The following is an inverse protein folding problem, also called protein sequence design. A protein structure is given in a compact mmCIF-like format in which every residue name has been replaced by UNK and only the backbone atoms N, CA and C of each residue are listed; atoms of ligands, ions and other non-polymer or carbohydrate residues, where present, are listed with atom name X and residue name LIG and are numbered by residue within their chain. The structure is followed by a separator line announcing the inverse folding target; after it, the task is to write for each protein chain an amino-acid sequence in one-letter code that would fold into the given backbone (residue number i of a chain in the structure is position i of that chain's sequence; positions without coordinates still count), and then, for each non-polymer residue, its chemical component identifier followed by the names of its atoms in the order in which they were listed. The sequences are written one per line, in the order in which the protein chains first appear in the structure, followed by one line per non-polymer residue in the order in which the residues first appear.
data_IF_328384726336
#
_entry.id   IF_328384726336
#
_cell.length_a   1.000
_cell.length_b   1.000
_cell.length_c   1.000
_cell.angle_alpha   90.00
_cell.angle_beta   90.00
_cell.angle_gamma   90.00
#
_symmetry.space_group_name_H-M   'P 1'
#
loop_
_entity.id
_entity.type
_entity.pdbx_description
1 polymer ?
#
# COMPACT_ATOMS: atom_id res chain seq x y z
N UNK A 1 7.31 -24.97 -41.81
CA UNK A 1 7.25 -24.46 -40.86
C UNK A 1 8.01 -22.84 -41.07
N UNK A 2 7.22 -21.69 -41.01
CA UNK A 2 7.29 -20.65 -41.26
C UNK A 2 8.30 -19.44 -40.12
N UNK A 3 9.46 -19.27 -40.43
CA UNK A 3 9.79 -18.74 -39.39
C UNK A 3 9.66 -17.12 -39.51
N UNK A 4 8.61 -16.72 -37.88
CA UNK A 4 8.14 -15.55 -37.56
C UNK A 4 9.28 -14.79 -37.22
N UNK A 5 9.32 -13.88 -37.87
CA UNK A 5 10.61 -12.38 -38.15
C UNK A 5 11.66 -12.80 -38.48
N UNK A 6 12.13 -13.32 -40.27
CA UNK A 6 13.35 -13.33 -40.71
C UNK A 6 14.52 -12.65 -40.85
N UNK A 7 14.33 -11.40 -40.59
CA UNK A 7 15.04 -9.92 -40.61
C UNK A 7 15.39 -9.85 -39.00
N UNK A 8 17.15 -9.86 -38.35
CA UNK A 8 17.19 -9.05 -37.21
C UNK A 8 17.95 -7.63 -38.23
N UNK A 9 17.03 -6.72 -36.62
CA UNK A 9 17.30 -5.39 -36.60
C UNK A 9 18.14 -5.05 -35.97
N UNK A 10 19.43 -4.27 -36.34
CA UNK A 10 20.33 -3.80 -35.40
C UNK A 10 19.79 -2.49 -34.70
N UNK A 11 19.62 -2.68 -33.78
CA UNK A 11 19.15 -0.82 -32.97
C UNK A 11 20.88 -0.54 -32.61
N UNK A 12 21.64 0.68 -32.85
CA UNK A 12 22.75 1.56 -32.38
C UNK A 12 21.92 2.96 -32.03
N UNK A 13 22.61 3.09 -30.91
CA UNK A 13 22.71 4.30 -30.52
C UNK A 13 22.81 5.82 -31.51
N UNK A 14 22.33 6.63 -30.81
CA UNK A 14 22.55 8.08 -32.04
C UNK A 14 23.92 8.46 -32.33
N UNK A 15 24.72 8.91 -33.09
CA UNK A 15 25.91 9.50 -33.53
C UNK A 15 26.18 10.87 -33.03
N UNK A 16 25.00 12.04 -32.90
CA UNK A 16 25.22 13.23 -32.42
C UNK A 16 25.18 13.00 -31.10
N UNK A 17 25.96 13.48 -30.84
CA UNK A 17 26.45 13.53 -29.15
C UNK A 17 25.15 14.51 -28.05
N UNK A 18 24.69 15.56 -29.28
CA UNK A 18 23.29 15.94 -28.49
C UNK A 18 22.38 14.87 -28.11
N UNK A 19 22.16 14.13 -29.12
CA UNK A 19 21.09 13.12 -29.18
C UNK A 19 21.27 11.95 -28.43
N UNK A 20 22.75 11.45 -28.37
CA UNK A 20 23.14 10.33 -27.65
C UNK A 20 22.91 10.49 -25.99
N UNK A 21 22.60 11.88 -25.80
CA UNK A 21 22.69 12.39 -23.72
C UNK A 21 21.08 12.61 -23.80
N UNK A 22 20.22 13.15 -25.13
CA UNK A 22 18.85 12.93 -24.73
C UNK A 22 18.29 11.25 -24.85
N UNK A 23 18.55 10.61 -25.38
CA UNK A 23 18.60 9.09 -25.98
C UNK A 23 18.97 8.30 -24.41
N UNK A 24 19.94 8.63 -23.86
CA UNK A 24 20.44 7.98 -22.64
C UNK A 24 19.40 8.68 -21.44
N UNK A 25 19.46 9.78 -21.55
CA UNK A 25 18.40 10.46 -20.63
C UNK A 25 16.84 9.53 -20.70
N UNK A 26 16.11 9.78 -21.74
CA UNK A 26 15.47 8.90 -21.81
C UNK A 26 15.19 7.59 -21.61
N UNK A 27 16.40 6.59 -22.02
CA UNK A 27 16.50 5.31 -21.65
C UNK A 27 16.31 5.20 -20.25
N UNK A 28 17.46 6.56 -19.04
CA UNK A 28 17.18 6.06 -17.95
C UNK A 28 15.86 6.81 -16.96
N UNK A 29 15.18 7.31 -17.73
CA UNK A 29 13.76 7.48 -17.12
C UNK A 29 12.64 6.13 -17.45
N UNK A 30 12.97 5.49 -18.88
CA UNK A 30 11.90 4.45 -19.27
C UNK A 30 12.31 3.22 -18.10
N UNK A 31 13.43 3.65 -17.88
CA UNK A 31 14.30 1.88 -16.47
C UNK A 31 13.70 2.28 -15.60
N UNK A 32 13.71 3.48 -14.83
CA UNK A 32 12.86 3.95 -13.81
C UNK A 32 11.85 3.82 -13.86
N UNK A 33 10.61 4.05 -14.85
CA UNK A 33 9.09 4.30 -15.24
C UNK A 33 8.98 2.16 -15.07
N UNK A 34 9.87 1.25 -15.73
CA UNK A 34 9.88 -0.05 -15.63
C UNK A 34 10.25 -0.30 -13.97
N UNK A 35 11.17 -0.03 -13.64
CA UNK A 35 11.53 -0.76 -12.02
C UNK A 35 9.87 -0.04 -11.16
N UNK A 36 9.15 1.25 -11.40
CA UNK A 36 8.23 1.82 -10.56
C UNK A 36 7.39 0.85 -11.17
N UNK A 37 6.74 0.44 -11.60
CA UNK A 37 5.58 -0.35 -12.62
C UNK A 37 5.98 -1.92 -11.76
N UNK A 38 7.31 -2.53 -11.37
CA UNK A 38 7.49 -3.69 -11.03
C UNK A 38 7.19 -3.55 -9.75
N UNK A 39 7.58 -2.51 -8.82
CA UNK A 39 7.61 -2.54 -7.58
C UNK A 39 6.12 -2.42 -7.03
N UNK A 40 5.04 -2.00 -7.93
CA UNK A 40 3.65 -1.90 -7.88
C UNK A 40 3.26 -2.52 -8.25
N UNK A 41 3.49 -3.87 -8.90
CA UNK A 41 2.97 -5.08 -9.43
C UNK A 41 3.31 -6.18 -8.72
N UNK A 42 4.53 -5.97 -7.83
CA UNK A 42 4.76 -6.93 -6.82
C UNK A 42 4.44 -6.45 -5.73
N UNK A 43 4.45 -5.09 -5.08
CA UNK A 43 3.31 -5.11 -3.78
C UNK A 43 1.77 -5.26 -4.59
N UNK A 44 1.43 -5.03 -5.15
CA UNK A 44 -0.58 -5.79 -5.58
C UNK A 44 -0.42 -7.04 -5.92
N UNK A 45 0.66 -7.82 -6.25
CA UNK A 45 0.81 -9.45 -5.51
C UNK A 45 0.48 -10.12 -4.55
N UNK A 46 1.35 -9.42 -3.87
CA UNK A 46 1.64 -9.41 -2.42
C UNK A 46 -0.02 -9.60 -1.16
N UNK A 47 -0.28 -7.88 -1.69
CA UNK A 47 -1.90 -7.36 -1.22
C UNK A 47 -2.87 -8.52 -1.83
N UNK A 48 -2.48 -9.28 -2.86
CA UNK A 48 -3.92 -9.84 -3.27
C UNK A 48 -3.82 -11.45 -2.53
N UNK A 49 -2.21 -12.03 -2.34
CA UNK A 49 -2.11 -13.10 -1.68
C UNK A 49 -2.37 -13.01 -0.17
N UNK A 50 -2.81 -11.99 0.10
CA UNK A 50 -3.29 -11.44 1.65
C UNK A 50 -4.98 -11.34 1.52
N UNK A 51 -5.63 -11.38 0.45
CA UNK A 51 -7.07 -11.70 -0.28
C UNK A 51 -7.50 -9.57 0.73
N UNK A 52 -6.35 -8.73 0.39
CA UNK A 52 -6.39 -7.15 0.05
C UNK A 52 -6.06 -6.90 -0.79
N UNK A 53 -6.36 -5.75 -1.20
CA UNK A 53 -6.55 -4.74 -2.46
C UNK A 53 -6.67 -3.23 -2.34
N UNK A 54 -5.65 -2.94 -2.79
CA UNK A 54 -5.50 -1.54 -2.79
C UNK A 54 -5.77 -0.22 -4.22
N UNK A 55 -7.04 0.40 -3.89
CA UNK A 55 -7.41 1.46 -5.12
C UNK A 55 -6.67 2.28 -5.81
N UNK A 56 -5.76 2.66 -4.92
CA UNK A 56 -6.06 4.05 -5.39
C UNK A 56 -3.79 3.71 -5.23
N UNK A 57 -3.21 2.77 -5.31
CA UNK A 57 -1.94 1.90 -5.32
C UNK A 57 -0.89 3.28 -6.28
N UNK A 58 -1.55 3.55 -7.54
CA UNK A 58 -1.09 4.60 -8.39
C UNK A 58 -0.45 6.12 -7.61
N UNK A 59 -1.39 6.72 -6.39
CA UNK A 59 -0.69 7.22 -5.84
C UNK A 59 0.49 7.12 -5.20
N UNK A 60 1.26 6.12 -4.38
CA UNK A 60 2.45 6.10 -4.01
C UNK A 60 3.72 6.17 -4.99
N UNK A 61 4.18 6.99 -4.14
CA UNK A 61 5.37 7.94 -4.73
C UNK A 61 6.66 6.59 -5.51
N UNK A 62 8.02 7.17 -6.08
CA UNK A 62 8.84 5.38 -6.67
C UNK A 62 9.81 5.78 -5.34
N UNK A 63 9.72 6.47 -4.51
CA UNK A 63 10.77 5.97 -3.29
C UNK A 63 10.17 4.89 -2.49
N UNK A 64 8.58 5.27 -2.16
CA UNK A 64 8.00 4.68 -1.16
C UNK A 64 7.55 3.23 -1.75
N UNK A 65 7.16 3.06 -3.21
CA UNK A 65 7.11 1.76 -3.92
C UNK A 65 8.00 1.41 -3.74
N UNK A 66 9.15 1.58 -4.00
CA UNK A 66 10.76 0.79 -3.76
C UNK A 66 10.75 0.21 -2.15
N UNK A 67 10.23 1.14 -1.24
CA UNK A 67 10.36 0.22 -0.24
C UNK A 67 9.06 -0.62 0.21
N UNK A 68 8.18 -0.21 -0.32
CA UNK A 68 6.91 -1.59 0.30
C UNK A 68 7.43 -2.40 -0.82
N UNK A 69 7.80 -2.55 -1.96
CA UNK A 69 8.13 -4.08 -2.22
C UNK A 69 8.73 -4.90 -2.06
N UNK A 70 10.30 -4.09 -0.79
CA UNK A 70 11.06 -4.78 -0.24
C UNK A 70 10.37 -5.46 1.62
N UNK A 71 9.23 -4.76 1.35
CA UNK A 71 8.94 -4.85 2.93
C UNK A 71 7.49 -5.24 3.21
N UNK A 72 6.76 -5.34 1.85
CA UNK A 72 5.13 -5.36 1.73
C UNK A 72 4.93 -6.28 2.92
N UNK A 73 5.34 -7.33 3.00
CA UNK A 73 5.05 -8.76 4.03
C UNK A 73 4.96 -8.60 4.79
N UNK A 74 5.70 -7.69 5.82
CA UNK A 74 5.87 -6.75 7.31
C UNK A 74 4.82 -5.47 7.43
N UNK A 75 4.82 -4.86 6.56
CA UNK A 75 3.75 -3.24 6.82
C UNK A 75 2.53 -4.05 6.38
N UNK A 76 1.97 -4.64 5.64
CA UNK A 76 0.57 -5.22 5.16
C UNK A 76 -0.01 -5.52 6.75
N UNK A 77 0.39 -5.91 7.59
CA UNK A 77 -0.49 -6.14 9.11
C UNK A 77 -0.97 -4.64 9.56
N UNK A 78 -0.22 -4.03 9.28
CA UNK A 78 -0.01 -2.66 10.32
C UNK A 78 -1.27 -1.82 8.95
N UNK A 79 -1.28 -1.78 7.73
CA UNK A 79 -1.89 -0.88 6.87
C UNK A 79 -3.67 -1.70 7.42
N UNK A 80 -3.75 -3.11 7.21
CA UNK A 80 -4.74 -3.54 7.24
C UNK A 80 -5.54 -3.00 8.33
N UNK A 81 -4.87 -3.24 9.74
CA UNK A 81 -5.18 -2.56 11.11
C UNK A 81 -5.69 -0.88 10.87
N UNK A 82 -4.75 -0.27 10.79
CA UNK A 82 -5.16 0.93 10.28
C UNK A 82 -6.68 1.19 9.38
N UNK A 83 -6.49 0.05 8.06
CA UNK A 83 -7.64 0.88 7.95
C UNK A 83 -9.10 0.33 8.18
N UNK A 84 -8.64 -1.02 9.19
CA UNK A 84 -9.88 -0.82 9.93
C UNK A 84 -10.51 -0.30 11.13
N UNK A 85 -8.88 0.39 11.33
CA UNK A 85 -9.69 0.84 13.23
C UNK A 85 -10.37 2.34 12.27
N UNK A 86 -9.83 2.67 11.03
CA UNK A 86 -9.92 4.65 11.04
C UNK A 86 -11.06 4.38 9.70
N UNK A 87 -11.59 3.20 9.21
CA UNK A 87 -13.29 3.17 8.44
C UNK A 87 -14.36 2.68 8.57
N UNK A 88 -15.33 2.97 9.33
CA UNK A 88 -16.82 2.92 10.22
C UNK A 88 -17.29 1.54 9.63
N UNK A 89 -16.93 1.40 7.79
CA UNK A 89 -17.70 1.08 6.93
C UNK A 89 -16.53 -0.01 6.33
N UNK A 90 -15.67 -1.52 6.42
CA UNK A 90 -14.56 -1.13 5.36
C UNK A 90 -15.24 -1.85 4.18
N UNK A 91 -14.56 -1.98 2.82
CA UNK A 91 -15.42 -1.97 1.91
C UNK A 91 -14.32 -2.88 1.44
N UNK A 92 -15.34 -3.90 0.76
CA UNK A 92 -14.26 -5.55 0.33
C UNK A 92 -15.15 -5.50 -1.39
N UNK A 93 -14.17 -5.75 -2.44
CA UNK A 93 -14.73 -6.50 -3.80
C UNK A 93 -14.05 -7.69 -3.85
N UNK A 94 -14.78 -8.49 -4.42
CA UNK A 94 -14.29 -10.08 -4.76
C UNK A 94 -13.94 -10.75 -3.54
N UNK A 95 -14.62 -10.39 -2.24
CA UNK A 95 -14.26 -11.05 -1.19
C UNK A 95 -12.77 -10.63 -0.31
N UNK A 96 -12.07 -9.87 -1.51
CA UNK A 96 -10.92 -8.93 -0.40
C UNK A 96 -11.10 -7.72 -0.20
N UNK A 97 -10.78 -7.09 1.01
CA UNK A 97 -10.72 -6.17 1.36
C UNK A 97 -9.99 -5.19 1.18
N UNK A 98 -10.58 -3.52 0.91
CA UNK A 98 -10.13 -2.72 -0.15
C UNK A 98 -9.26 -1.99 1.29
N UNK A 99 -8.12 -1.71 0.62
CA UNK A 99 -7.09 -0.47 1.61
C UNK A 99 -6.96 0.75 0.86
N UNK A 100 -6.69 1.91 1.16
CA UNK A 100 -5.99 2.85 0.71
C UNK A 100 -4.39 3.00 0.44
N UNK A 101 -3.80 4.13 -0.38
CA UNK A 101 -2.22 3.80 -0.43
C UNK A 101 -2.10 5.11 1.32
N UNK A 102 -3.06 5.40 1.67
CA UNK A 102 -3.22 6.05 3.16
C UNK A 102 -2.58 5.21 3.99
N UNK A 103 -3.24 4.18 4.13
CA UNK A 103 -3.22 3.03 4.77
C UNK A 103 -1.87 2.38 5.23
N UNK A 104 -1.44 2.36 3.71
CA UNK A 104 -0.04 1.70 3.16
C UNK A 104 0.66 2.47 3.36
N UNK A 105 0.71 3.54 3.71
CA UNK A 105 1.66 4.91 3.65
C UNK A 105 2.27 5.17 5.90
N UNK A 106 0.69 4.52 6.58
CA UNK A 106 0.83 4.36 8.07
C UNK A 106 1.90 3.35 8.11
N UNK A 107 1.35 2.01 7.87
CA UNK A 107 2.09 0.98 7.51
C UNK A 107 3.84 1.20 7.50
N UNK A 108 4.05 1.74 6.39
CA UNK A 108 5.62 2.08 5.57
C UNK A 108 6.07 2.94 7.24
N UNK A 109 5.09 4.18 7.67
CA UNK A 109 5.91 4.82 8.73
C UNK A 109 6.13 4.30 9.96
N UNK A 110 5.12 3.12 10.36
CA UNK A 110 5.15 2.71 11.78
C UNK A 110 6.93 1.28 11.85
N UNK A 111 6.78 0.97 9.85
CA UNK A 111 7.96 -0.16 9.58
C UNK A 111 9.02 0.51 9.91
N UNK A 112 9.48 2.13 9.22
CA UNK A 112 10.61 2.66 9.60
C UNK A 112 10.99 2.91 11.15
N UNK A 113 9.83 3.36 11.84
CA UNK A 113 9.97 3.54 13.10
C UNK A 113 10.34 2.38 14.22
N UNK A 114 9.89 1.25 13.73
CA UNK A 114 10.16 -0.05 14.40
C UNK A 114 11.52 -0.80 13.67
N UNK A 115 12.01 -0.22 12.81
CA UNK A 115 14.12 -0.24 12.04
C UNK A 115 14.58 0.80 13.20
N UNK A 116 14.49 1.56 13.18
CA UNK A 116 15.12 3.05 14.18
C UNK A 116 15.47 2.39 15.34
N UNK A 117 13.72 2.03 16.34
CA UNK A 117 14.16 1.87 17.49
C UNK A 117 14.89 0.43 17.94
N UNK A 118 15.44 -0.20 16.82
CA UNK A 118 16.22 -1.47 17.12
C UNK A 118 17.43 -0.91 17.26
N UNK A 119 17.79 -0.40 16.47
CA UNK A 119 19.30 0.40 16.93
C UNK A 119 19.74 1.18 18.11
N UNK A 120 18.77 1.80 18.35
CA UNK A 120 18.70 2.53 19.73
C UNK A 120 18.69 1.26 21.15
N UNK A 121 18.18 0.52 21.28
CA UNK A 121 18.21 -0.01 22.37
C UNK A 121 19.04 -1.12 23.20
N UNK A 122 20.46 -0.83 22.80
CA UNK A 122 21.70 -1.06 23.88
C UNK A 122 22.63 0.03 24.93
N UNK A 123 21.45 0.38 25.87
CA UNK A 123 22.11 0.55 27.52
C UNK A 123 20.88 0.83 28.05
N UNK A 124 21.00 -0.51 28.91
CA UNK A 124 20.44 -0.88 29.98
C UNK A 124 20.98 -1.86 30.41
N UNK A 125 22.33 -2.29 30.61
CA UNK A 125 22.46 -3.19 31.45
C UNK A 125 22.12 -3.44 32.89
N UNK A 126 21.24 -4.36 33.30
CA UNK A 126 21.19 -4.67 34.52
C UNK A 126 22.05 -4.50 35.43
N UNK A 127 21.70 -4.08 36.72
CA UNK A 127 22.61 -4.91 38.13
C UNK A 127 21.41 -5.57 38.80
N UNK A 128 21.19 -6.68 38.53
CA UNK A 128 20.43 -7.54 40.26
C UNK A 128 21.54 -7.45 41.12
N UNK A 129 20.76 -7.24 42.59
CA UNK A 129 20.34 -8.03 43.39
C UNK A 129 21.31 -8.92 44.39
N UNK A 130 21.17 -8.38 45.64
CA UNK A 130 20.23 -9.56 46.27
C UNK A 130 19.15 -9.16 47.47
N UNK A 131 17.92 -9.88 48.13
CA UNK A 131 16.48 -9.41 48.69
C UNK A 131 17.05 -9.46 50.45
N UNK A 132 16.38 -8.55 51.21
CA UNK A 132 15.76 -8.60 52.47
C UNK A 132 14.11 -8.57 53.00
N UNK A 133 13.70 -9.67 53.43
CA UNK A 133 12.21 -9.02 53.79
C UNK A 133 12.23 -8.54 55.18
N UNK A 134 10.59 -8.39 55.83
CA UNK A 134 9.59 -7.48 56.11
C UNK A 134 9.84 -6.46 57.01
N UNK A 135 9.20 -5.57 57.25
CA UNK A 135 7.78 -5.50 58.51
C UNK A 135 7.55 -3.93 57.78
N UNK A 136 6.24 -4.13 58.25
CA UNK A 136 4.97 -3.34 58.82
C UNK A 136 5.40 -1.78 58.67
N UNK A 137 3.91 -1.04 58.71
CA UNK A 137 3.38 0.52 58.80
C UNK A 137 2.76 0.62 57.83
N UNK A 138 1.71 0.68 57.96
CA UNK A 138 0.50 1.33 58.06
C UNK A 138 0.10 3.01 57.87
N UNK A 139 -0.18 3.61 56.70
CA UNK A 139 -1.15 4.94 57.07
C UNK A 139 -1.54 5.03 55.30
N UNK A 140 -2.82 4.47 55.01
CA UNK A 140 -4.66 5.69 54.76
C UNK A 140 -4.30 6.72 54.00
N UNK A 141 -4.97 7.10 52.72
CA UNK A 141 -5.61 7.94 52.12
C UNK A 141 -6.07 7.40 50.83
N UNK A 142 -7.66 6.79 50.66
CA UNK A 142 -8.63 7.20 50.21
C UNK A 142 -8.57 8.97 49.19
N UNK A 143 -8.56 8.43 47.78
CA UNK A 143 -9.89 9.05 47.22
C UNK A 143 -9.84 8.78 45.90
N UNK A 144 -11.15 8.20 45.00
CA UNK A 144 -11.85 7.69 43.91
C UNK A 144 -13.24 8.43 44.18
N UNK A 145 -14.05 9.31 43.30
CA UNK A 145 -13.86 9.38 41.89
C UNK A 145 -14.35 10.31 41.63
N UNK A 146 -14.94 10.85 39.89
CA UNK A 146 -16.20 11.30 39.61
C UNK A 146 -16.00 11.40 37.67
N UNK A 147 -16.11 10.40 37.37
CA UNK A 147 -17.64 10.32 36.28
C UNK A 147 -18.17 11.92 35.67
N UNK A 148 -18.04 11.30 34.30
CA UNK A 148 -18.77 11.35 33.29
C UNK A 148 -19.86 13.12 33.04
N UNK A 149 -19.50 13.10 31.60
CA UNK A 149 -20.31 13.22 30.86
C UNK A 149 -20.24 13.53 29.21
N UNK A 150 -21.12 12.71 28.65
CA UNK A 150 -21.47 13.05 27.27
C UNK A 150 -23.33 13.51 27.29
N UNK A 151 -24.01 12.82 26.21
CA UNK A 151 -23.70 13.36 25.03
C UNK A 151 -25.04 14.74 24.64
N UNK A 152 -24.84 14.84 23.33
CA UNK A 152 -26.14 15.31 22.33
C UNK A 152 -25.74 15.68 20.80
N UNK A 153 -26.01 15.38 19.93
CA UNK A 153 -27.25 14.80 19.05
C UNK A 153 -27.63 16.03 18.46
N UNK A 154 -27.78 16.82 17.21
CA UNK A 154 -28.83 15.74 15.75
C UNK A 154 -28.12 16.59 14.65
N UNK A 155 -28.40 15.90 13.50
CA UNK A 155 -29.14 15.45 12.52
C UNK A 155 -29.82 16.64 11.57
N UNK A 156 -29.70 16.88 10.08
CA UNK A 156 -30.59 17.18 9.09
C UNK A 156 -30.14 16.89 7.68
N UNK A 157 -31.33 16.05 7.50
CA UNK A 157 -31.31 15.54 5.55
C UNK A 157 -31.34 16.34 5.20
N UNK A 158 -30.89 16.43 3.59
CA UNK A 158 -31.81 15.91 1.99
C UNK A 158 -31.36 16.87 0.80
N UNK A 159 -30.84 15.67 -0.15
CA UNK A 159 -31.92 15.31 -1.35
C UNK A 159 -31.69 16.71 -2.38
N UNK A 160 -30.72 16.57 -3.52
CA UNK A 160 -31.75 16.32 -4.76
C UNK A 160 -30.75 15.97 -5.62
N UNK A 161 -31.93 15.01 -6.86
CA UNK A 161 -31.71 14.78 -8.10
C UNK A 161 -31.14 15.19 -9.22
N UNK A 162 -30.26 14.48 -10.33
CA UNK A 162 -30.66 13.80 -10.94
C UNK A 162 -30.15 13.70 -12.41
N UNK A 163 -29.33 12.97 -13.26
CA UNK A 163 -30.56 13.21 -14.66
C UNK A 163 -29.20 12.18 -15.31
N UNK A 164 -30.26 11.08 -16.64
CA UNK A 164 -29.77 10.18 -17.23
C UNK A 164 -28.76 10.32 -18.59
N UNK A 165 -28.53 9.59 -18.97
CA UNK A 165 -28.39 8.87 -20.42
C UNK A 165 -26.67 8.12 -20.35
N UNK A 166 -26.18 7.16 -21.18
CA UNK A 166 -26.72 6.48 -22.28
C UNK A 166 -25.97 5.21 -22.18
N UNK A 167 -27.01 4.26 -22.50
CA UNK A 167 -26.14 3.08 -22.63
C UNK A 167 -25.52 2.72 -23.81
N UNK A 168 -24.77 1.65 -24.24
CA UNK A 168 -24.41 0.73 -25.38
C UNK A 168 -22.76 0.95 -26.23
N UNK A 169 -21.98 0.46 -25.26
CA UNK A 169 -20.89 -0.25 -26.32
C UNK A 169 -20.54 -1.08 -25.92
N UNK A 170 -21.28 -2.35 -25.20
CA UNK A 170 -20.77 -3.42 -25.26
C UNK A 170 -21.15 -4.46 -26.31
N UNK A 171 -20.07 -4.45 -27.29
CA UNK A 171 -19.99 -5.33 -28.40
C UNK A 171 -19.47 -6.41 -29.04
N UNK A 172 -19.42 -6.95 -27.59
CA UNK A 172 -19.13 -8.71 -27.75
C UNK A 172 -18.00 -8.75 -28.51
N UNK A 173 -17.06 -9.22 -27.54
CA UNK A 173 -15.80 -9.80 -27.53
C UNK A 173 -15.55 -11.56 -27.78
N UNK A 174 -17.13 -11.98 -27.94
CA UNK A 174 -17.77 -13.13 -28.11
C UNK A 174 -16.84 -13.91 -29.96
N UNK A 175 -17.86 -12.06 -30.34
CA UNK A 175 -17.40 -12.29 -31.84
C UNK A 175 -16.20 -12.30 -32.77
N UNK A 176 -15.21 -11.78 -31.62
CA UNK A 176 -13.80 -11.71 -31.52
C UNK A 176 -13.24 -13.04 -31.89
N UNK A 177 -13.52 -13.94 -30.67
CA UNK A 177 -12.92 -15.15 -30.07
C UNK A 177 -13.67 -16.34 -31.19
N UNK A 178 -14.69 -16.16 -31.76
CA UNK A 178 -15.37 -16.99 -33.07
C UNK A 178 -14.50 -16.78 -34.61
N UNK A 179 -13.67 -15.58 -34.85
CA UNK A 179 -12.96 -14.98 -36.03
C UNK A 179 -11.47 -16.03 -36.25
N UNK A 180 -11.42 -16.35 -34.57
CA UNK A 180 -9.50 -16.42 -34.34
C UNK A 180 -9.80 -18.07 -34.47
N UNK A 181 -10.86 -18.91 -33.77
CA UNK A 181 -11.01 -20.36 -34.70
C UNK A 181 -11.20 -20.92 -36.47
N UNK A 182 -11.29 -19.92 -37.13
CA UNK A 182 -11.94 -20.34 -38.59
C UNK A 182 -11.04 -19.96 -39.48
N UNK A 183 -9.25 -19.81 -38.85
CA UNK A 183 -7.89 -18.92 -39.75
C UNK A 183 -7.07 -20.63 -39.15
#
# INVERSE_FOLDING_TARGET
MSLLLPYNIDIKPPEDNAKLEDWKSKLEEDMKAIQFQDNRNHVSEVLAANDVECDDLGSICFGDAVLLSNYIEEIVVSAISHQLMNTEEPNYRGGRLIISSQSLAHGLSIFRAGELSSKDTLKMESNGEPPQDPTNGKAEAKMEPSTENKPKGEKSDAASKGDASKKDADKDMGTLLQLLQNQ
#
